data_IF_480667960515
#
_entry.id   IF_480667960515
#
_cell.length_a   1.000
_cell.length_b   1.000
_cell.length_c   1.000
_cell.angle_alpha   90.00
_cell.angle_beta   90.00
_cell.angle_gamma   90.00
#
_symmetry.space_group_name_H-M   'P 1'
#
loop_
_entity.id
_entity.type
_entity.pdbx_description
1 polymer ?
#
# COMPACT_ATOMS: atom_id res chain seq x y z
N UNK A 1 -32.68 -13.24 -21.87
CA UNK A 1 -31.52 -12.86 -22.55
C UNK A 1 -30.90 -12.43 -21.33
N UNK A 2 -29.38 -12.37 -20.90
CA UNK A 2 -28.23 -11.46 -19.99
C UNK A 2 -27.68 -10.60 -21.09
N UNK A 3 -28.60 -9.20 -20.13
CA UNK A 3 -27.37 -7.59 -20.51
C UNK A 3 -25.93 -7.87 -21.44
N UNK A 4 -25.54 -6.93 -22.62
CA UNK A 4 -24.35 -6.67 -22.20
C UNK A 4 -23.52 -6.45 -21.49
N UNK A 5 -22.24 -7.32 -21.47
CA UNK A 5 -20.61 -6.67 -21.35
C UNK A 5 -20.63 -5.34 -20.59
N UNK A 6 -21.17 -5.07 -19.29
CA UNK A 6 -20.33 -4.62 -18.76
C UNK A 6 -19.09 -4.69 -18.12
N UNK A 7 -18.38 -3.10 -18.62
CA UNK A 7 -16.58 -3.03 -18.59
C UNK A 7 -17.17 -2.72 -17.26
N UNK A 8 -15.79 -3.82 -16.68
CA UNK A 8 -15.45 -3.86 -15.60
C UNK A 8 -14.18 -2.52 -15.09
N UNK A 9 -14.26 -1.87 -14.57
CA UNK A 9 -12.91 -0.95 -14.53
C UNK A 9 -11.60 -2.06 -13.83
N UNK A 10 -10.63 -1.93 -14.78
CA UNK A 10 -9.60 -3.01 -13.79
C UNK A 10 -8.45 -1.86 -13.87
N UNK A 11 -7.90 -1.53 -12.54
CA UNK A 11 -7.10 -0.88 -12.28
C UNK A 11 -5.55 -1.52 -11.78
N UNK A 12 -4.52 -1.77 -13.33
CA UNK A 12 -3.50 -2.45 -13.40
C UNK A 12 -2.13 -1.89 -12.58
N UNK A 13 -2.03 -2.50 -11.65
CA UNK A 13 -0.36 -1.96 -10.86
C UNK A 13 0.68 -3.15 -10.77
N UNK A 14 1.55 -2.42 -11.86
CA UNK A 14 3.10 -3.29 -11.83
C UNK A 14 3.76 -2.69 -10.76
N UNK A 15 4.99 -4.00 -11.06
CA UNK A 15 6.09 -3.52 -10.38
C UNK A 15 5.80 -2.57 -8.59
N UNK A 16 5.16 -3.41 -7.74
CA UNK A 16 4.47 -2.47 -6.50
C UNK A 16 5.12 -3.07 -5.50
N UNK A 17 6.01 -2.46 -4.38
CA UNK A 17 6.25 -3.07 -2.86
C UNK A 17 4.96 -3.24 -2.61
N UNK A 18 5.25 -4.19 -0.93
CA UNK A 18 4.13 -4.59 -0.44
C UNK A 18 4.62 -4.21 1.29
N UNK A 19 4.17 -3.72 1.75
CA UNK A 19 3.86 -3.23 3.28
C UNK A 19 2.48 -4.08 4.22
N UNK A 20 3.26 -5.16 4.95
CA UNK A 20 2.26 -6.00 5.40
C UNK A 20 2.54 -4.92 6.88
N UNK A 21 1.30 -5.26 7.36
CA UNK A 21 1.14 -4.75 9.17
C UNK A 21 1.08 -5.87 9.67
N UNK A 22 1.18 -5.35 10.80
CA UNK A 22 0.83 -6.63 12.44
C UNK A 22 -1.22 -6.57 12.10
N UNK A 23 -1.01 -5.72 12.37
CA UNK A 23 -2.41 -5.02 12.85
C UNK A 23 -3.41 -4.23 12.01
N UNK A 24 -4.48 -3.97 11.28
CA UNK A 24 -5.27 -3.56 10.77
C UNK A 24 -5.60 -1.73 10.84
N UNK A 25 -5.05 -1.29 12.49
CA UNK A 25 -4.92 -0.32 12.77
C UNK A 25 -3.64 0.51 12.31
N UNK A 26 -2.65 0.02 11.89
CA UNK A 26 -1.19 0.45 11.64
C UNK A 26 -1.32 0.67 10.39
N UNK A 27 -2.27 -0.01 10.07
CA UNK A 27 -2.21 0.45 8.28
C UNK A 27 -3.36 1.78 8.00
N UNK A 28 -4.08 2.41 8.65
CA UNK A 28 -5.14 2.74 8.71
C UNK A 28 -4.43 4.34 9.10
N UNK A 29 -3.08 3.98 10.25
CA UNK A 29 -2.21 5.53 10.76
C UNK A 29 -1.97 5.26 9.35
N UNK A 30 -0.99 4.35 8.41
CA UNK A 30 -0.09 4.92 7.59
C UNK A 30 -1.42 5.90 6.89
N UNK A 31 -2.18 5.48 6.34
CA UNK A 31 -2.74 6.05 5.49
C UNK A 31 -3.48 6.95 5.99
N UNK A 32 -4.17 7.53 7.23
CA UNK A 32 -4.06 8.91 8.06
C UNK A 32 -2.89 10.02 7.48
N UNK A 33 -1.76 9.40 6.96
CA UNK A 33 -0.33 10.25 7.07
C UNK A 33 -0.40 10.85 5.48
N UNK A 34 -0.63 11.95 5.25
CA UNK A 34 -0.16 12.54 3.69
C UNK A 34 0.85 12.19 2.99
N UNK A 35 1.84 12.03 4.29
CA UNK A 35 3.24 11.63 2.98
C UNK A 35 3.15 10.37 2.55
N UNK A 36 2.72 9.51 3.90
CA UNK A 36 2.72 7.89 3.13
C UNK A 36 1.59 7.29 2.24
N UNK A 37 0.76 8.29 2.52
CA UNK A 37 -0.44 8.09 1.22
C UNK A 37 -0.56 7.99 0.30
N UNK A 38 0.19 9.01 0.45
CA UNK A 38 0.58 9.27 -1.40
C UNK A 38 1.69 8.34 -2.25
N UNK A 39 2.24 7.38 -1.49
CA UNK A 39 3.40 6.56 -1.41
C UNK A 39 2.69 5.23 -1.75
N UNK A 40 1.27 5.20 -1.22
CA UNK A 40 0.64 4.05 -1.10
C UNK A 40 -0.40 3.91 -2.67
N UNK A 41 -0.07 2.98 -3.92
CA UNK A 41 -0.95 2.88 -4.74
C UNK A 41 -2.33 1.88 -4.63
N UNK A 42 -2.66 1.62 -3.36
CA UNK A 42 -3.56 0.92 -2.92
C UNK A 42 -3.88 0.14 -1.75
N UNK A 43 -4.84 -0.20 -1.07
CA UNK A 43 -4.91 -1.10 -0.15
C UNK A 43 -5.16 -2.85 -0.90
N UNK A 44 -5.01 -4.07 -0.39
CA UNK A 44 -4.92 -5.24 -0.96
C UNK A 44 -5.92 -5.70 -0.08
N UNK A 45 -5.74 -5.81 1.15
CA UNK A 45 -6.09 -6.10 2.59
C UNK A 45 -6.51 -5.13 3.53
N UNK A 46 -6.83 -5.61 4.89
CA UNK A 46 -6.74 -4.59 5.83
C UNK A 46 -5.53 -4.64 6.75
N UNK A 47 -4.39 -5.79 6.40
CA UNK A 47 -2.77 -5.41 6.90
C UNK A 47 -2.14 -5.47 5.90
N UNK A 48 -2.25 -5.11 4.34
CA UNK A 48 -1.52 -5.38 3.19
C UNK A 48 -1.46 -4.02 1.79
N UNK A 49 -0.67 -3.25 2.66
CA UNK A 49 -0.36 -2.03 1.08
C UNK A 49 0.04 -2.31 0.07
N UNK A 50 -0.48 -1.61 -1.03
CA UNK A 50 0.51 -1.69 -2.37
C UNK A 50 1.06 -0.52 -2.06
N UNK A 51 2.56 -0.62 -2.40
CA UNK A 51 3.40 0.68 -2.66
C UNK A 51 3.73 0.68 -4.12
N UNK A 52 4.22 2.37 -4.61
CA UNK A 52 5.19 2.38 -5.59
C UNK A 52 6.34 2.03 -5.66
N UNK A 53 7.15 1.24 -6.77
CA UNK A 53 7.98 0.73 -6.47
C UNK A 53 9.09 2.02 -6.00
N UNK A 54 8.70 2.72 -6.80
CA UNK A 54 9.73 4.38 -6.19
C UNK A 54 9.71 5.09 -5.41
N UNK A 55 8.98 4.50 -4.26
CA UNK A 55 8.94 5.05 -3.27
C UNK A 55 9.13 4.18 -1.90
N UNK A 56 9.72 2.94 -2.23
CA UNK A 56 10.46 1.73 -1.20
C UNK A 56 10.90 2.22 -0.14
N UNK A 57 12.62 3.08 -0.68
CA UNK A 57 12.86 3.95 0.26
C UNK A 57 12.52 4.49 0.92
N UNK A 58 11.68 5.56 -0.20
CA UNK A 58 10.90 6.71 0.92
C UNK A 58 10.03 6.20 1.84
N UNK A 59 9.46 5.43 2.19
CA UNK A 59 8.56 4.70 2.83
C UNK A 59 9.32 4.05 3.91
N UNK A 60 9.96 3.15 3.56
CA UNK A 60 10.90 2.74 4.43
C UNK A 60 11.94 4.16 5.48
N UNK A 61 12.40 4.91 4.89
CA UNK A 61 12.79 5.86 6.04
C UNK A 61 11.78 6.59 6.83
N UNK A 62 10.72 7.07 6.18
CA UNK A 62 9.09 7.68 7.05
C UNK A 62 8.96 6.84 8.02
N UNK A 63 9.00 5.22 8.03
CA UNK A 63 8.32 4.28 8.86
C UNK A 63 9.55 4.73 10.17
N UNK A 64 10.76 4.39 9.95
CA UNK A 64 11.82 4.69 10.87
C UNK A 64 11.86 5.94 11.67
N UNK A 65 11.38 6.90 10.74
CA UNK A 65 11.36 8.37 11.86
C UNK A 65 9.86 8.08 12.70
N UNK A 66 9.21 7.67 12.39
CA UNK A 66 7.92 7.35 12.99
C UNK A 66 8.32 6.04 14.49
N UNK A 67 9.32 6.03 14.54
CA UNK A 67 9.86 4.61 15.66
C UNK A 67 9.55 3.53 15.21
N UNK A 68 8.96 2.89 13.59
CA UNK A 68 8.91 1.86 14.06
C UNK A 68 10.11 1.12 13.11
N UNK A 69 10.47 -0.24 13.11
CA UNK A 69 11.60 -1.24 12.76
C UNK A 69 10.94 -1.96 11.40
N UNK A 70 10.87 -1.26 10.49
CA UNK A 70 10.38 -2.19 9.35
C UNK A 70 11.33 -3.43 8.82
N UNK A 71 11.06 -4.79 8.72
CA UNK A 71 11.57 -5.40 8.62
C UNK A 71 11.77 -5.76 6.84
N UNK A 72 12.94 -5.62 6.25
CA UNK A 72 12.36 -5.81 4.27
C UNK A 72 13.21 -7.56 4.56
N UNK A 73 12.15 -7.85 3.80
CA UNK A 73 12.04 -9.04 2.74
C UNK A 73 12.58 -9.18 1.26
N UNK A 74 13.39 -9.70 0.67
CA UNK A 74 13.38 -9.51 -0.77
C UNK A 74 13.26 -11.04 -1.32
#
# INVERSE_FOLDING_TARGET
>A
MPAPSARIPVKLHKHVALIRTAEPVLAEELLARKTLARMVAGRLSETVLLVHSEEEEGIIEELRRMGHTPRVVR
#
